data_IF_742731699242
#
_entry.id   IF_742731699242
#
_cell.length_a   1.000
_cell.length_b   1.000
_cell.length_c   1.000
_cell.angle_alpha   90.00
_cell.angle_beta   90.00
_cell.angle_gamma   90.00
#
_symmetry.space_group_name_H-M   'P 1'
#
loop_
_entity.id
_entity.type
_entity.pdbx_description
1 polymer ?
#
# COMPACT_ATOMS: atom_id res chain seq x y z
N UNK A 1 -2.49 13.52 18.79
CA UNK A 1 -3.05 13.11 17.28
C UNK A 1 -3.93 11.76 18.34
N UNK A 2 -5.28 12.07 18.12
CA UNK A 2 -6.43 11.42 18.85
C UNK A 2 -6.81 10.13 17.93
N UNK A 3 -6.84 9.52 16.91
CA UNK A 3 -6.56 8.23 16.12
C UNK A 3 -6.14 7.01 16.79
N UNK A 4 -4.76 7.24 16.75
CA UNK A 4 -3.74 6.07 17.16
C UNK A 4 -4.24 5.41 18.55
N UNK A 5 -4.92 6.51 19.00
CA UNK A 5 -4.87 5.30 21.08
C UNK A 5 -6.19 4.49 20.87
N UNK A 6 -7.23 5.13 19.94
CA UNK A 6 -8.58 4.32 19.96
C UNK A 6 -8.39 2.77 19.12
N UNK A 7 -8.79 1.73 20.14
CA UNK A 7 -8.82 0.52 19.46
C UNK A 7 -10.14 -0.04 18.44
N UNK A 8 -10.93 1.05 17.94
CA UNK A 8 -11.82 0.83 17.27
C UNK A 8 -11.49 2.04 15.49
N UNK A 9 -10.51 2.05 15.43
CA UNK A 9 -10.04 2.70 14.37
C UNK A 9 -10.96 1.86 13.06
N UNK A 10 -11.92 2.44 12.14
CA UNK A 10 -12.18 1.91 10.75
C UNK A 10 -11.40 1.91 9.82
N UNK A 11 -11.72 1.92 8.72
CA UNK A 11 -10.83 2.20 7.61
C UNK A 11 -11.65 2.83 7.10
N UNK A 12 -12.98 3.76 7.14
CA UNK A 12 -13.39 5.03 6.81
C UNK A 12 -12.85 6.56 7.73
N UNK A 13 -12.01 5.91 8.44
CA UNK A 13 -11.38 7.13 9.16
C UNK A 13 -9.90 6.95 8.62
N UNK A 14 -9.71 6.29 7.72
CA UNK A 14 -8.36 6.17 7.23
C UNK A 14 -8.15 6.17 5.59
N UNK A 15 -9.10 5.69 5.17
CA UNK A 15 -9.66 5.78 3.43
C UNK A 15 -10.10 6.58 2.95
N UNK A 16 -9.93 7.94 2.41
CA UNK A 16 -10.28 8.62 1.71
C UNK A 16 -10.31 8.75 0.17
N UNK A 17 -11.23 9.02 -0.53
CA UNK A 17 -11.55 9.44 -1.69
C UNK A 17 -10.64 9.24 -2.98
N UNK A 18 -9.63 10.48 -2.32
CA UNK A 18 -8.31 10.63 -3.17
C UNK A 18 -7.12 9.46 -2.91
N UNK A 19 -7.15 9.04 -1.85
CA UNK A 19 -6.49 7.68 -1.54
C UNK A 19 -7.12 6.51 -2.37
N UNK A 20 -7.97 6.45 -2.90
CA UNK A 20 -8.58 5.27 -4.14
C UNK A 20 -8.24 5.54 -5.33
N UNK A 21 -7.35 4.33 -6.12
CA UNK A 21 -7.36 4.47 -7.75
C UNK A 21 -8.10 2.89 -8.28
N UNK A 22 -9.07 3.60 -9.17
CA UNK A 22 -9.68 2.67 -9.87
C UNK A 22 -9.73 3.27 -11.68
N UNK A 23 -8.62 2.41 -12.61
CA UNK A 23 -8.33 1.30 -12.20
C UNK A 23 -6.58 1.91 -11.43
N UNK A 24 -5.60 0.65 -11.37
CA UNK A 24 -4.38 1.14 -11.28
C UNK A 24 -4.10 1.08 -12.60
N UNK A 25 -2.99 2.03 -13.15
CA UNK A 25 -2.23 1.91 -14.14
C UNK A 25 -1.11 1.00 -14.39
N UNK A 26 -0.56 0.73 -13.37
CA UNK A 26 0.64 0.05 -13.03
C UNK A 26 0.31 -1.30 -13.71
N UNK A 27 1.47 -2.59 -14.20
CA UNK A 27 1.02 -3.97 -14.72
C UNK A 27 1.94 -4.64 -14.48
N UNK A 28 2.99 -4.40 -13.06
CA UNK A 28 3.91 -5.32 -11.72
C UNK A 28 3.51 -5.04 -10.64
N UNK A 29 3.96 -6.22 -9.70
CA UNK A 29 3.59 -5.93 -8.56
C UNK A 29 4.93 -4.83 -8.12
N UNK A 30 5.56 -4.72 -8.21
CA UNK A 30 6.32 -3.70 -7.94
C UNK A 30 6.15 -2.52 -8.25
N UNK A 31 5.56 -2.00 -9.54
CA UNK A 31 4.85 -0.70 -9.94
C UNK A 31 3.70 -0.61 -9.36
N UNK A 32 2.46 -1.78 -8.79
CA UNK A 32 1.53 -1.33 -7.93
C UNK A 32 2.11 -0.67 -6.77
N UNK A 33 2.60 -1.83 -6.11
CA UNK A 33 3.27 -0.87 -4.63
C UNK A 33 3.42 0.12 -4.58
N UNK A 34 4.28 0.74 -5.41
CA UNK A 34 5.33 2.35 -6.11
C UNK A 34 4.19 3.21 -6.27
N UNK A 35 2.46 2.75 -7.12
CA UNK A 35 1.96 3.28 -7.26
C UNK A 35 0.99 3.81 -6.32
N UNK A 36 0.56 2.61 -5.40
CA UNK A 36 -0.33 3.16 -4.27
C UNK A 36 0.62 3.92 -3.12
N UNK A 37 2.00 3.54 -2.72
CA UNK A 37 2.79 4.20 -1.96
C UNK A 37 2.49 5.68 -2.03
N UNK A 38 2.45 6.07 -3.44
CA UNK A 38 2.69 7.68 -3.58
C UNK A 38 1.81 7.82 -3.77
N UNK A 39 0.47 7.34 -4.01
CA UNK A 39 -0.66 7.92 -3.24
C UNK A 39 -1.01 8.13 -1.87
N UNK A 40 -0.44 7.10 -1.56
CA UNK A 40 -0.53 7.42 0.62
C UNK A 40 0.29 8.81 0.61
N UNK A 41 1.26 9.39 0.11
CA UNK A 41 2.21 9.82 0.33
C UNK A 41 2.39 11.23 -0.18
N UNK A 42 1.11 11.85 -1.32
CA UNK A 42 1.52 13.12 -2.15
C UNK A 42 1.96 13.78 -1.53
N UNK A 43 2.26 14.28 -0.78
CA UNK A 43 3.16 15.19 0.07
C UNK A 43 3.82 15.69 0.71
N UNK A 44 4.54 14.23 0.40
CA UNK A 44 6.03 13.75 1.32
C UNK A 44 7.07 14.50 0.15
N UNK A 45 8.23 14.77 0.28
CA UNK A 45 9.44 15.24 -0.28
C UNK A 45 10.08 14.10 -1.32
N UNK A 46 9.96 13.59 -2.49
CA UNK A 46 10.48 13.20 -3.61
C UNK A 46 11.67 11.90 -2.50
N UNK A 47 12.91 11.93 -2.06
CA UNK A 47 13.49 11.17 -1.47
C UNK A 47 12.88 10.53 -0.21
N UNK A 48 12.04 11.01 0.47
CA UNK A 48 11.09 10.37 2.00
C UNK A 48 10.26 9.28 1.12
N UNK A 49 9.54 9.68 0.10
CA UNK A 49 8.46 8.85 -0.47
C UNK A 49 9.68 7.53 -1.25
N UNK A 50 10.83 7.63 -2.33
CA UNK A 50 11.13 6.46 -2.18
C UNK A 50 11.49 5.39 -0.89
N UNK A 51 12.26 6.41 0.15
CA UNK A 51 12.35 5.61 1.33
C UNK A 51 11.57 5.05 1.91
N UNK A 52 10.33 5.38 1.45
CA UNK A 52 8.62 4.86 2.49
C UNK A 52 8.42 3.48 0.92
N UNK A 53 8.69 3.61 -0.31
CA UNK A 53 8.20 3.05 -1.17
C UNK A 53 9.45 1.59 -1.35
N UNK A 54 10.65 1.34 -0.30
CA UNK A 54 11.43 0.78 -0.45
C UNK A 54 11.50 -0.25 0.56
N UNK A 55 10.95 0.15 2.07
CA UNK A 55 10.36 -0.47 3.26
C UNK A 55 8.80 -1.15 2.94
N UNK A 56 8.04 -1.25 1.92
CA UNK A 56 7.17 -1.73 1.71
C UNK A 56 7.56 -2.41 0.50
N UNK A 57 8.29 -2.32 -0.52
CA UNK A 57 8.93 -3.65 -1.04
C UNK A 57 10.05 -4.29 -0.22
N UNK A 58 10.63 -3.85 0.55
CA UNK A 58 11.92 -4.76 1.39
C UNK A 58 10.66 -5.76 2.01
N UNK A 59 9.55 -5.20 2.97
CA UNK A 59 8.55 -6.25 3.46
C UNK A 59 8.22 -7.44 2.62
N UNK A 60 7.72 -6.86 1.36
CA UNK A 60 6.68 -7.81 0.27
C UNK A 60 7.94 -8.78 -0.28
N UNK A 61 8.89 -8.67 -0.50
CA UNK A 61 10.10 -9.33 -0.37
C UNK A 61 10.35 -10.82 0.69
N UNK A 62 10.06 -10.23 2.15
CA UNK A 62 10.30 -11.35 3.02
C UNK A 62 9.52 -12.52 3.05
N UNK A 63 7.83 -11.60 2.41
CA UNK A 63 6.54 -12.49 2.57
C UNK A 63 5.63 -12.09 1.64
N UNK A 64 4.90 -12.53 0.79
CA UNK A 64 3.80 -12.25 0.47
C UNK A 64 2.92 -11.74 0.91
N UNK A 65 2.17 -10.17 0.34
CA UNK A 65 1.12 -10.17 1.66
C UNK A 65 -0.08 -10.61 0.78
N UNK A 66 -0.03 -11.27 -0.37
CA UNK A 66 -1.38 -11.63 -0.79
C UNK A 66 -2.34 -12.69 0.46
N UNK A 67 -3.46 -12.38 0.19
CA UNK A 67 -4.37 -13.42 1.22
C UNK A 67 -5.30 -14.67 0.61
N UNK A 68 -5.21 -14.38 -0.80
CA UNK A 68 -5.94 -15.39 -1.69
C UNK A 68 -7.42 -14.11 -2.10
N UNK A 69 -7.73 -15.22 -3.23
CA UNK A 69 -8.90 -14.38 -4.03
C UNK A 69 -8.93 -13.26 -4.61
N UNK A 70 -7.40 -12.82 -4.77
CA UNK A 70 -7.48 -11.65 -5.75
C UNK A 70 -6.75 -10.61 -4.56
N UNK A 71 -7.01 -10.79 -3.40
CA UNK A 71 -7.19 -9.16 -2.63
C UNK A 71 -5.12 -9.76 -1.86
N UNK A 72 -4.68 -8.44 -1.79
CA UNK A 72 -3.36 -8.59 -0.62
C UNK A 72 -3.95 -7.35 0.30
N UNK A 73 -2.55 -7.85 1.37
CA UNK A 73 -2.97 -6.22 2.61
C UNK A 73 -1.57 -5.81 2.56
N UNK A 74 -1.32 -4.82 1.73
CA UNK A 74 0.05 -4.19 1.79
C UNK A 74 0.32 -3.56 2.97
N UNK A 75 1.87 -3.91 3.82
CA UNK A 75 2.02 -3.12 4.61
C UNK A 75 3.24 -2.85 4.73
N UNK A 76 4.08 -1.25 5.36
CA UNK A 76 5.40 -1.29 5.79
C UNK A 76 5.51 -0.35 6.58
N UNK A 77 6.90 -0.20 7.05
CA UNK A 77 6.42 1.05 8.51
C UNK A 77 8.09 1.88 7.95
N UNK A 78 8.27 2.78 8.32
CA UNK A 78 8.97 3.77 8.48
C UNK A 78 8.79 4.78 9.07
N UNK A 79 10.30 5.79 9.68
CA UNK A 79 9.94 6.77 10.21
C UNK A 79 10.12 7.94 9.53
N UNK A 80 9.72 8.32 8.32
CA UNK A 80 9.60 8.99 6.64
C UNK A 80 7.76 9.83 7.13
N UNK A 81 7.16 8.82 8.21
CA UNK A 81 5.80 8.85 8.12
C UNK A 81 5.70 8.67 9.68
N UNK A 82 4.73 9.27 10.50
CA UNK A 82 4.15 9.48 11.60
C UNK A 82 2.81 8.97 12.20
N UNK A 83 2.15 8.94 11.05
CA UNK A 83 0.89 7.92 11.18
C UNK A 83 0.38 7.13 10.22
N UNK A 84 -0.56 6.85 10.29
CA UNK A 84 -0.75 5.47 9.60
C UNK A 84 -1.43 6.26 8.33
N UNK A 85 -1.33 5.77 7.61
CA UNK A 85 -1.84 6.00 6.19
C UNK A 85 -2.29 4.74 5.11
N UNK A 86 -3.77 4.72 4.94
CA UNK A 86 -4.06 3.83 3.86
C UNK A 86 -5.02 4.59 2.37
N UNK A 87 -4.12 3.34 1.32
CA UNK A 87 -4.52 3.47 0.47
C UNK A 87 -4.82 2.10 -0.16
N UNK A 88 -5.97 1.98 -1.72
CA UNK A 88 -6.86 0.98 -2.06
C UNK A 88 -6.74 1.49 -3.49
N UNK A 89 -6.49 0.40 -4.47
CA UNK A 89 -7.00 0.04 -5.75
C UNK A 89 -6.76 -0.80 -6.24
N UNK A 90 -7.66 -1.18 -7.29
CA UNK A 90 -7.99 -2.32 -8.83
C UNK A 90 -7.33 -2.28 -9.44
N UNK A 91 -6.43 -3.40 -10.07
CA UNK A 91 -5.88 -3.71 -11.14
C UNK A 91 -6.94 -3.96 -12.24
N UNK A 92 -6.79 -3.67 -13.15
CA UNK A 92 -7.55 -3.61 -14.67
C UNK A 92 -7.60 -5.20 -15.13
N UNK A 93 -6.33 -5.75 -14.71
CA UNK A 93 -6.28 -7.13 -15.34
C UNK A 93 -5.16 -7.68 -14.63
N UNK A 94 -5.38 -9.07 -13.68
CA UNK A 94 -4.07 -9.98 -13.27
C UNK A 94 -3.08 -10.33 -13.84
N UNK A 95 -1.92 -9.72 -13.89
CA UNK A 95 -1.00 -10.30 -14.86
C UNK A 95 -0.04 -11.72 -14.25
N UNK A 96 0.31 -12.35 -14.97
CA UNK A 96 1.31 -13.05 -14.08
C UNK A 96 2.55 -12.84 -13.06
N UNK A 97 2.96 -11.99 -13.79
CA UNK A 97 4.15 -11.12 -12.52
C UNK A 97 3.17 -10.40 -11.38
N UNK A 98 2.08 -10.51 -11.08
CA UNK A 98 1.16 -9.48 -10.49
C UNK A 98 0.35 -10.84 -9.52
N UNK A 99 1.18 -11.79 -9.38
CA UNK A 99 0.35 -13.22 -8.57
C UNK A 99 0.94 -13.03 -7.63
N UNK A 100 -0.06 -12.37 -6.50
CA UNK A 100 0.19 -12.11 -4.87
C UNK A 100 -0.49 -13.17 -3.99
N UNK A 101 0.55 -14.71 -3.98
CA UNK A 101 0.39 -16.06 -3.52
C UNK A 101 -0.09 -15.56 -2.03
N UNK A 102 -1.05 -16.41 -1.91
CA UNK A 102 -0.82 -16.42 -0.05
C UNK A 102 0.59 -16.74 0.68
N UNK A 103 1.25 -16.20 1.27
CA UNK A 103 2.23 -16.51 1.90
C UNK A 103 2.20 -18.43 2.59
N UNK A 104 3.20 -18.97 2.68
CA UNK A 104 3.48 -20.18 3.49
C UNK A 104 2.97 -19.95 4.90
#
# INVERSE_FOLDING_TARGET
MPFLRNPRALLSDLLTVERIKVPLASFSKDDVLRELVLLAVPTVGAAASERVVTAVLDRELLLSTGIGSGIAILNGRTDEVETVLLTAGLVSVPTTSMRWTVGP
#
